data_IF_512003719611
#
_entry.id   IF_512003719611
#
_cell.length_a   1.000
_cell.length_b   1.000
_cell.length_c   1.000
_cell.angle_alpha   90.00
_cell.angle_beta   90.00
_cell.angle_gamma   90.00
#
_symmetry.space_group_name_H-M   'P 1'
#
loop_
_entity.id
_entity.type
_entity.pdbx_description
1 polymer ?
#
# COMPACT_ATOMS: atom_id res chain seq x y z
N UNK A 1 6.50 -22.58 11.41
CA UNK A 1 7.07 -21.16 11.43
C UNK A 1 8.46 -21.44 11.83
N UNK A 2 9.07 -20.95 11.05
CA UNK A 2 10.47 -20.51 11.84
C UNK A 2 11.03 -19.61 12.66
N UNK A 3 11.51 -19.40 13.91
CA UNK A 3 11.21 -18.20 14.72
C UNK A 3 12.91 -17.78 14.55
N UNK A 4 12.79 -16.39 13.78
CA UNK A 4 14.03 -15.84 13.77
C UNK A 4 14.01 -14.38 14.80
N UNK A 5 15.26 -14.68 15.06
CA UNK A 5 15.35 -12.92 16.29
C UNK A 5 16.35 -11.97 15.69
N UNK A 6 15.90 -10.89 15.94
CA UNK A 6 16.13 -9.38 15.17
C UNK A 6 16.30 -8.69 16.18
N UNK A 7 17.69 -8.02 16.05
CA UNK A 7 18.34 -6.50 17.50
C UNK A 7 17.10 -5.55 17.04
N UNK A 8 16.73 -4.63 18.01
CA UNK A 8 16.07 -3.81 17.88
C UNK A 8 16.58 -2.98 18.72
N UNK A 9 16.60 -1.58 18.57
CA UNK A 9 16.62 -0.43 19.29
C UNK A 9 15.78 -0.25 20.60
N UNK A 10 16.24 -0.27 21.48
CA UNK A 10 16.04 -0.12 23.37
C UNK A 10 15.09 0.75 23.08
N UNK A 11 15.15 2.18 22.60
CA UNK A 11 14.02 3.47 22.28
C UNK A 11 12.80 2.86 21.32
N UNK A 12 13.15 2.00 20.18
CA UNK A 12 12.27 1.39 19.65
C UNK A 12 11.41 0.88 19.69
N UNK A 13 11.89 -0.13 21.02
CA UNK A 13 10.87 -1.74 21.82
C UNK A 13 9.68 -0.23 22.73
N UNK A 14 10.37 0.36 23.09
CA UNK A 14 9.41 1.53 23.86
C UNK A 14 8.57 1.84 23.17
N UNK A 15 8.55 2.48 22.16
CA UNK A 15 7.56 3.19 21.38
C UNK A 15 6.88 2.12 20.30
N UNK A 16 7.32 1.24 20.10
CA UNK A 16 6.42 0.19 20.21
C UNK A 16 5.40 -0.53 20.91
N UNK A 17 5.52 -0.90 22.10
CA UNK A 17 4.99 -1.02 23.28
C UNK A 17 3.98 0.30 23.60
N UNK A 18 4.00 1.10 23.08
CA UNK A 18 3.23 2.84 23.67
C UNK A 18 2.34 2.64 22.28
N UNK A 19 2.71 2.15 21.06
CA UNK A 19 1.68 2.08 20.12
C UNK A 19 0.92 0.74 20.25
N UNK A 20 1.48 -0.31 20.35
CA UNK A 20 1.08 -1.50 19.77
C UNK A 20 -0.44 -1.41 20.52
N UNK A 21 -1.69 -2.47 20.19
CA UNK A 21 -2.46 -2.71 20.91
C UNK A 21 -1.92 -3.58 22.16
N UNK A 22 -2.49 -3.31 23.40
CA UNK A 22 -2.33 -4.23 24.53
C UNK A 22 -2.69 -5.71 23.89
N UNK A 23 -3.85 -5.79 23.78
CA UNK A 23 -4.13 -7.56 23.20
C UNK A 23 -2.87 -8.04 22.10
N UNK A 24 -2.09 -7.21 21.24
CA UNK A 24 -1.71 -7.68 20.54
C UNK A 24 0.26 -7.95 20.72
N UNK A 25 0.53 -8.99 20.52
CA UNK A 25 2.43 -9.25 20.45
C UNK A 25 3.05 -8.54 19.95
N UNK A 26 4.28 -8.61 20.29
CA UNK A 26 5.14 -7.86 19.76
C UNK A 26 5.80 -8.49 17.73
N UNK A 27 5.43 -9.60 18.24
CA UNK A 27 5.79 -10.48 16.80
C UNK A 27 4.92 -10.18 15.85
N UNK A 28 3.13 -10.16 16.49
CA UNK A 28 2.25 -9.69 15.64
C UNK A 28 2.56 -8.47 15.02
N UNK A 29 2.48 -7.36 15.84
CA UNK A 29 2.80 -5.96 15.28
C UNK A 29 4.37 -5.63 14.70
N UNK A 30 5.36 -6.22 14.37
CA UNK A 30 6.28 -6.43 13.46
C UNK A 30 6.06 -7.19 12.43
N UNK A 31 5.00 -8.10 12.16
CA UNK A 31 4.96 -8.65 11.06
C UNK A 31 3.63 -7.79 10.17
N UNK A 32 3.42 -7.54 10.60
CA UNK A 32 1.90 -6.62 10.57
C UNK A 32 2.14 -5.41 9.70
N UNK A 33 3.37 -4.56 10.48
CA UNK A 33 4.33 -3.61 9.73
C UNK A 33 4.93 -3.69 8.65
N UNK A 34 5.76 -5.18 8.72
CA UNK A 34 6.04 -5.50 7.60
C UNK A 34 5.80 -6.19 6.23
N UNK A 35 4.59 -6.71 6.45
CA UNK A 35 3.82 -6.74 5.69
C UNK A 35 3.09 -5.60 4.60
N UNK A 36 2.56 -4.25 5.40
CA UNK A 36 2.05 -3.11 5.60
C UNK A 36 3.08 -2.42 4.29
N UNK A 37 4.92 -2.50 4.73
CA UNK A 37 5.38 -1.61 4.07
C UNK A 37 5.56 -2.71 2.51
N UNK A 38 5.91 -3.98 2.88
CA UNK A 38 5.84 -4.98 1.29
C UNK A 38 5.13 -4.66 0.58
N UNK A 39 3.40 -4.48 0.99
CA UNK A 39 2.79 -4.44 0.30
C UNK A 39 2.73 -2.69 -0.28
N UNK A 40 2.98 -1.48 0.34
CA UNK A 40 3.46 -0.40 -0.45
C UNK A 40 4.46 -0.38 -1.14
N UNK A 41 5.52 -1.38 -0.89
CA UNK A 41 6.19 -1.20 -2.27
C UNK A 41 6.13 -2.10 -3.71
N UNK A 42 5.71 -3.01 -3.92
CA UNK A 42 4.80 -3.92 -4.57
C UNK A 42 3.92 -2.85 -5.29
N UNK A 43 2.73 -2.19 -4.36
CA UNK A 43 1.91 -1.37 -5.36
C UNK A 43 2.49 -0.16 -6.10
N UNK A 44 3.56 0.41 -5.72
CA UNK A 44 4.40 1.53 -6.44
C UNK A 44 5.15 0.98 -7.76
N UNK A 45 5.91 -0.69 -7.32
CA UNK A 45 6.75 -0.98 -8.10
C UNK A 45 5.22 -1.22 -9.20
N UNK A 46 4.41 -2.08 -9.23
CA UNK A 46 3.10 -2.28 -9.96
C UNK A 46 2.82 -1.18 -10.73
N UNK A 47 2.48 0.08 -10.08
CA UNK A 47 1.84 1.30 -10.64
C UNK A 47 3.66 1.93 -11.67
N UNK A 48 4.50 2.07 -11.20
CA UNK A 48 5.33 2.12 -12.03
C UNK A 48 5.72 1.41 -13.32
N UNK A 49 5.80 -0.02 -13.34
CA UNK A 49 5.50 -0.95 -13.88
C UNK A 49 4.71 -0.65 -15.36
N UNK A 50 2.93 -0.13 -14.55
CA UNK A 50 2.19 -0.05 -15.58
C UNK A 50 2.04 1.44 -15.83
N UNK A 51 2.66 2.49 -15.32
CA UNK A 51 2.67 3.65 -16.41
C UNK A 51 3.67 3.60 -17.86
N UNK A 52 4.98 2.68 -17.13
CA UNK A 52 5.87 2.66 -18.15
C UNK A 52 5.32 1.73 -19.12
N UNK A 53 4.13 0.66 -19.31
CA UNK A 53 3.50 0.17 -20.05
C UNK A 53 2.82 0.98 -21.14
N UNK A 54 2.22 1.83 -20.61
CA UNK A 54 0.93 3.20 -21.12
C UNK A 54 2.32 3.82 -21.90
N UNK A 55 3.00 4.14 -21.82
CA UNK A 55 4.01 5.33 -22.38
C UNK A 55 4.78 4.23 -23.32
N UNK A 56 4.36 2.88 -23.48
CA UNK A 56 5.72 2.18 -24.83
C UNK A 56 4.66 1.51 -25.36
N UNK A 57 3.00 1.23 -25.10
CA UNK A 57 2.17 -0.09 -25.36
C UNK A 57 1.05 1.47 -25.39
N UNK A 58 0.70 1.47 -27.23
CA UNK A 58 -0.11 2.69 -27.48
C UNK A 58 -1.53 2.16 -27.60
N UNK A 59 -1.53 0.72 -27.79
CA UNK A 59 -3.14 0.40 -27.69
C UNK A 59 -3.57 0.25 -26.28
N UNK A 60 -2.37 -0.32 -25.09
CA UNK A 60 -3.28 0.08 -23.76
C UNK A 60 -3.28 0.84 -23.63
N UNK A 61 -2.81 2.08 -23.89
CA UNK A 61 -2.88 3.42 -23.31
C UNK A 61 -4.15 4.15 -24.41
N UNK A 62 -4.90 3.63 -25.24
CA UNK A 62 -5.85 3.82 -26.00
C UNK A 62 -7.24 3.12 -25.26
N UNK A 63 -6.61 2.15 -24.67
CA UNK A 63 -7.74 0.64 -24.30
C UNK A 63 -8.05 2.26 -22.44
N UNK A 64 -6.80 2.27 -22.03
CA UNK A 64 -7.17 3.12 -20.91
C UNK A 64 -8.17 4.49 -21.02
N UNK A 65 -7.65 5.01 -22.25
CA UNK A 65 -8.40 6.53 -22.39
C UNK A 65 -9.67 5.93 -22.42
N UNK A 66 -10.37 4.57 -23.36
CA UNK A 66 -11.58 4.59 -23.60
C UNK A 66 -12.65 4.39 -21.71
N UNK A 67 -11.64 3.35 -21.44
CA UNK A 67 -12.13 2.99 -19.98
C UNK A 67 -12.54 4.80 -18.76
N UNK A 68 -11.71 5.67 -18.97
CA UNK A 68 -11.52 6.73 -18.42
C UNK A 68 -12.82 7.73 -19.02
N UNK A 69 -12.94 7.78 -20.36
CA UNK A 69 -14.54 8.38 -20.69
C UNK A 69 -15.73 7.22 -20.48
N UNK A 70 -15.54 6.64 -20.13
CA UNK A 70 -17.05 5.84 -20.10
C UNK A 70 -17.61 6.15 -19.03
N UNK A 71 -18.69 6.26 -19.49
CA UNK A 71 -20.19 6.96 -18.66
C UNK A 71 -20.27 6.50 -17.17
N UNK A 72 -19.67 7.00 -15.93
CA UNK A 72 -20.39 5.77 -14.82
C UNK A 72 -21.71 5.97 -14.68
N UNK A 73 -22.24 5.41 -14.10
CA UNK A 73 -24.16 4.48 -13.72
C UNK A 73 -24.25 5.79 -12.65
N UNK A 74 -23.55 6.23 -11.88
CA UNK A 74 -23.77 7.02 -10.96
C UNK A 74 -22.28 7.94 -10.80
N UNK A 75 -23.20 9.48 -11.07
CA UNK A 75 -22.02 10.37 -10.75
C UNK A 75 -21.49 10.67 -9.21
N UNK A 76 -20.03 10.39 -9.01
CA UNK A 76 -19.59 10.55 -7.22
C UNK A 76 -20.12 11.52 -7.12
N UNK A 77 -20.20 11.82 -5.89
CA UNK A 77 -20.89 12.77 -4.48
C UNK A 77 -19.27 13.71 -4.70
N UNK A 78 -19.09 15.08 -4.90
CA UNK A 78 -17.91 15.58 -5.03
C UNK A 78 -18.70 16.44 -3.75
N UNK A 79 -17.40 16.01 -2.99
CA UNK A 79 -17.45 16.58 -1.23
C UNK A 79 -16.59 17.84 -1.68
N UNK A 80 -17.51 18.99 -1.54
CA UNK A 80 -17.00 20.44 -1.55
C UNK A 80 -15.92 20.82 -0.44
N UNK A 81 -14.89 20.54 -1.01
CA UNK A 81 -13.51 20.95 0.49
C UNK A 81 -13.99 22.57 1.32
N UNK A 82 -14.36 22.93 2.11
CA UNK A 82 -14.27 24.35 2.47
C UNK A 82 -12.85 24.21 3.13
#
# INVERSE_FOLDING_TARGET
MSATTVKLDGELLRAIATVKSPKQTLSAYVREALQRDLCRQQMREAAESYMHLLRTNSAEKNAMDEWEAAPLATTPRTRRRK
#
